data_IF_860780886050
#
_entry.id   IF_860780886050
#
_cell.length_a   1.000
_cell.length_b   1.000
_cell.length_c   1.000
_cell.angle_alpha   90.00
_cell.angle_beta   90.00
_cell.angle_gamma   90.00
#
_symmetry.space_group_name_H-M   'P 1'
#
loop_
_entity.id
_entity.type
_entity.pdbx_description
1 polymer ?
#
# COMPACT_ATOMS: atom_id res chain seq x y z
N UNK A 1 -14.03 10.02 -9.48
CA UNK A 1 -12.68 9.57 -9.40
C UNK A 1 -11.95 8.80 -8.42
N UNK A 2 -11.10 7.81 -8.26
CA UNK A 2 -10.91 7.17 -7.44
C UNK A 2 -9.91 7.83 -6.33
N UNK A 3 -10.60 7.50 -5.68
CA UNK A 3 -9.47 8.13 -4.33
C UNK A 3 -8.92 7.06 -3.18
N UNK A 4 -7.57 7.88 -2.75
CA UNK A 4 -6.69 6.99 -1.99
C UNK A 4 -7.32 6.19 -0.87
N UNK A 5 -8.34 7.43 -0.12
CA UNK A 5 -9.63 6.72 0.99
C UNK A 5 -10.69 5.14 0.40
N UNK A 6 -11.13 5.09 -0.68
CA UNK A 6 -11.59 3.96 -1.41
C UNK A 6 -10.54 3.21 -1.43
N UNK A 7 -9.48 3.46 -2.57
CA UNK A 7 -8.52 2.14 -2.96
C UNK A 7 -7.92 1.37 -1.47
N UNK A 8 -7.86 2.16 -0.07
CA UNK A 8 -7.78 1.78 1.63
C UNK A 8 -8.67 1.14 1.78
N UNK A 9 -10.04 1.13 1.48
CA UNK A 9 -11.17 0.41 2.06
C UNK A 9 -11.88 -0.46 1.42
N UNK A 10 -11.35 -0.78 -0.34
CA UNK A 10 -11.45 -1.90 -0.86
C UNK A 10 -11.56 -3.25 0.16
N UNK A 11 -12.50 -3.98 0.03
CA UNK A 11 -12.55 -5.27 0.31
C UNK A 11 -11.90 -6.51 0.01
N UNK A 12 -11.48 -6.28 -1.58
CA UNK A 12 -11.00 -7.23 -1.90
C UNK A 12 -9.27 -6.54 -1.61
N UNK A 13 -8.83 -5.74 -1.82
CA UNK A 13 -7.35 -5.24 -1.40
C UNK A 13 -7.31 -5.66 -0.50
N UNK A 14 -8.03 -5.13 0.41
CA UNK A 14 -7.26 -5.84 1.95
C UNK A 14 -7.60 -7.13 1.93
N UNK A 15 -8.50 -7.92 1.79
CA UNK A 15 -8.35 -9.82 1.87
C UNK A 15 -6.76 -10.35 1.20
N UNK A 16 -6.41 -9.29 0.22
CA UNK A 16 -5.46 -9.56 -0.18
C UNK A 16 -4.01 -9.02 0.62
N UNK A 17 -4.42 -7.54 1.33
CA UNK A 17 -3.19 -7.40 1.85
C UNK A 17 -2.72 -8.59 3.34
N UNK A 18 -4.21 -8.55 3.53
CA UNK A 18 -4.29 -10.10 5.15
C UNK A 18 -4.10 -11.27 4.60
N UNK A 19 -4.28 -12.03 3.77
CA UNK A 19 -3.65 -13.23 3.47
C UNK A 19 -2.36 -13.29 2.85
N UNK A 20 -1.70 -12.15 2.36
CA UNK A 20 -0.37 -12.11 2.27
C UNK A 20 0.33 -11.94 3.63
N UNK A 21 -0.44 -11.75 4.94
CA UNK A 21 0.51 -11.32 5.80
C UNK A 21 0.28 -12.39 6.58
N UNK A 22 -1.04 -13.44 6.42
CA UNK A 22 -1.11 -14.43 7.00
C UNK A 22 0.17 -15.66 6.08
N UNK A 23 0.34 -15.48 4.87
CA UNK A 23 1.32 -16.67 4.23
C UNK A 23 2.69 -16.04 4.90
N UNK A 24 2.90 -15.01 4.66
CA UNK A 24 4.66 -14.45 5.16
C UNK A 24 4.67 -14.77 6.87
N UNK A 25 3.62 -14.48 7.87
CA UNK A 25 3.96 -15.20 8.97
C UNK A 25 4.35 -16.46 9.47
N UNK A 26 3.67 -17.61 8.29
CA UNK A 26 3.87 -19.19 8.42
C UNK A 26 4.83 -19.12 8.22
N UNK A 27 5.50 -18.06 7.21
CA UNK A 27 7.10 -18.65 6.54
C UNK A 27 8.04 -18.06 8.00
N UNK A 28 7.50 -17.35 8.84
CA UNK A 28 8.38 -16.69 9.87
C UNK A 28 8.99 -15.31 9.80
N UNK A 29 8.36 -14.62 8.84
CA UNK A 29 8.23 -13.15 8.96
C UNK A 29 7.57 -12.51 9.34
N UNK A 30 7.75 -11.05 10.12
CA UNK A 30 6.82 -10.56 10.86
C UNK A 30 6.73 -9.50 11.06
N UNK A 31 6.66 -8.77 9.40
CA UNK A 31 6.43 -7.41 8.90
C UNK A 31 5.10 -7.65 8.91
N UNK A 32 4.16 -6.12 9.25
CA UNK A 32 3.03 -6.27 9.15
C UNK A 32 3.01 -5.52 7.98
N UNK A 33 1.97 -5.80 6.76
CA UNK A 33 2.14 -5.54 5.68
C UNK A 33 1.14 -3.70 5.67
N UNK A 34 0.47 -4.14 6.36
CA UNK A 34 -1.00 -2.85 6.26
C UNK A 34 -0.49 -1.35 6.40
N UNK A 35 0.64 -1.93 7.95
CA UNK A 35 1.38 -0.84 8.60
C UNK A 35 1.94 -0.49 7.45
N UNK A 36 3.12 -0.78 6.84
CA UNK A 36 4.14 -1.24 6.05
C UNK A 36 3.30 0.21 4.47
N UNK A 37 2.51 -0.57 3.91
CA UNK A 37 1.79 0.14 2.43
C UNK A 37 1.12 1.33 3.39
N UNK A 38 0.59 1.32 4.34
CA UNK A 38 0.08 3.30 4.80
C UNK A 38 1.06 3.75 4.77
N UNK A 39 2.41 3.19 5.58
CA UNK A 39 3.28 4.17 6.01
C UNK A 39 3.83 4.71 4.66
N UNK A 40 4.06 4.24 3.61
CA UNK A 40 4.84 4.24 2.43
C UNK A 40 3.73 5.36 1.62
N UNK A 41 2.39 5.22 1.75
CA UNK A 41 1.62 5.93 1.29
C UNK A 41 1.27 7.39 1.51
N UNK A 42 1.67 7.50 3.06
CA UNK A 42 1.70 8.76 3.85
C UNK A 42 3.12 9.57 3.86
N UNK A 43 4.18 8.30 3.70
CA UNK A 43 5.26 9.38 3.17
C UNK A 43 5.56 10.03 1.77
N UNK A 44 5.22 9.19 0.92
CA UNK A 44 5.12 9.92 -0.24
C UNK A 44 3.76 11.41 -0.28
N UNK A 45 2.82 11.36 0.75
CA UNK A 45 2.02 12.40 0.49
C UNK A 45 3.02 13.58 1.04
N UNK A 46 3.44 13.31 2.21
CA UNK A 46 4.53 14.07 2.86
C UNK A 46 5.19 14.83 2.03
N UNK A 47 6.17 14.10 0.96
CA UNK A 47 7.17 14.66 0.01
C UNK A 47 6.41 15.29 -0.45
N UNK A 48 5.22 15.06 -1.34
CA UNK A 48 4.67 15.69 -2.44
C UNK A 48 4.36 16.95 -2.45
N UNK A 49 3.64 17.10 -1.13
CA UNK A 49 3.30 18.12 -0.25
C UNK A 49 4.16 19.29 -0.01
N UNK A 50 5.10 18.59 0.43
CA UNK A 50 6.66 19.40 0.96
C UNK A 50 6.97 20.19 -0.36
N UNK A 51 6.96 19.30 -1.48
CA UNK A 51 7.74 19.74 -2.56
C UNK A 51 6.51 20.93 -3.31
N UNK A 52 5.30 21.17 -3.18
CA UNK A 52 4.33 21.79 -3.65
C UNK A 52 3.41 21.46 -4.64
N UNK A 53 3.47 20.58 -4.74
CA UNK A 53 2.71 19.60 -5.40
C UNK A 53 1.05 19.41 -5.60
N UNK A 54 -0.19 19.57 -6.64
CA UNK A 54 -1.45 19.77 -6.13
C UNK A 54 -1.97 18.73 -5.21
N UNK A 55 -3.00 19.09 -5.11
CA UNK A 55 -3.72 18.33 -4.03
C UNK A 55 -3.92 16.50 -5.22
N UNK A 56 -3.92 17.13 -6.52
CA UNK A 56 -4.87 15.88 -7.45
C UNK A 56 -3.43 15.06 -7.36
N UNK A 57 -2.71 15.34 -7.28
CA UNK A 57 -1.02 14.83 -7.85
C UNK A 57 -0.91 13.98 -6.48
N UNK A 58 -0.74 14.76 -5.29
CA UNK A 58 -0.43 14.06 -4.36
C UNK A 58 -1.79 13.02 -4.31
N UNK A 59 -2.47 13.17 -4.43
CA UNK A 59 -3.41 11.99 -4.31
C UNK A 59 -3.18 10.49 -5.28
N UNK A 60 -3.03 11.27 -6.51
CA UNK A 60 -2.77 9.73 -7.70
C UNK A 60 -0.96 9.18 -7.08
N UNK A 61 -0.05 10.14 -6.12
CA UNK A 61 0.99 9.42 -5.80
C UNK A 61 0.84 8.60 -4.70
N UNK A 62 -0.11 8.82 -3.59
CA UNK A 62 -0.87 8.08 -2.82
C UNK A 62 -0.93 6.44 -3.31
N UNK A 63 -2.28 6.51 -4.18
CA UNK A 63 -2.56 5.61 -4.80
C UNK A 63 -1.43 4.82 -5.59
N UNK A 64 -0.54 5.23 -6.07
CA UNK A 64 0.45 4.76 -6.93
C UNK A 64 1.36 4.03 -5.99
N UNK A 65 1.48 4.52 -5.19
CA UNK A 65 2.35 4.27 -3.91
C UNK A 65 1.84 2.61 -3.22
N UNK A 66 0.57 3.19 -3.14
CA UNK A 66 -0.15 2.06 -2.00
C UNK A 66 -0.39 0.46 -2.98
N UNK A 67 -0.79 0.84 -4.50
CA UNK A 67 -0.92 -0.23 -5.20
C UNK A 67 0.89 -0.89 -5.74
N UNK A 68 1.08 -0.19 -5.67
CA UNK A 68 2.82 -0.52 -6.21
C UNK A 68 2.99 -1.53 -5.00
N UNK A 69 3.19 -1.25 -3.72
CA UNK A 69 3.36 -2.03 -2.79
C UNK A 69 2.64 -3.09 -2.51
N UNK A 70 1.63 -2.98 -3.07
CA UNK A 70 0.73 -4.73 -2.77
C UNK A 70 1.27 -5.43 -4.15
N UNK A 71 1.28 -4.93 -4.75
CA UNK A 71 1.66 -5.59 -6.48
C UNK A 71 3.40 -6.43 -6.19
N UNK A 72 4.21 -5.73 -4.90
CA UNK A 72 5.76 -6.50 -4.72
C UNK A 72 5.43 -7.00 -3.46
N UNK A 73 4.08 -7.26 -2.64
CA UNK A 73 3.57 -7.83 -1.46
C UNK A 73 3.34 -9.59 -2.16
N UNK A 74 2.43 -9.30 -3.30
CA UNK A 74 2.14 -10.61 -3.97
C UNK A 74 2.98 -11.56 -4.61
N UNK A 75 3.99 -10.57 -5.73
CA UNK A 75 4.83 -11.20 -5.36
C UNK A 75 6.21 -12.08 -4.86
N UNK A 76 6.58 -11.53 -3.74
CA UNK A 76 7.25 -12.54 -2.78
C UNK A 76 6.11 -13.14 -1.75
N UNK A 77 5.55 -12.84 -2.32
CA UNK A 77 3.73 -14.49 -1.61
C UNK A 77 4.31 -15.48 -2.44
N UNK A 78 4.08 -15.03 -4.02
CA UNK A 78 4.20 -15.80 -5.24
C UNK A 78 5.66 -16.59 -5.46
N UNK A 79 6.46 -16.08 -4.92
CA UNK A 79 8.02 -16.02 -4.93
C UNK A 79 8.43 -17.40 -4.10
N UNK A 80 7.34 -17.38 -3.33
CA UNK A 80 8.22 -18.53 -1.82
C UNK A 80 7.12 -19.52 -1.78
#
# INVERSE_FOLDING_TARGET
>A
MITYEEIRKNEDIRTYIQSADEALAALGFTEHSFAHVTKVAESVKYILETLGFSAHAVELGMIAAYLHDIGNLVNRTIAM
#
